data_IF_123657692511
#
_entry.id   IF_123657692511
#
_cell.length_a   1.000
_cell.length_b   1.000
_cell.length_c   1.000
_cell.angle_alpha   90.00
_cell.angle_beta   90.00
_cell.angle_gamma   90.00
#
_symmetry.space_group_name_H-M   'P 1'
#
loop_
_entity.id
_entity.type
_entity.pdbx_description
1 polymer ?
#
# COMPACT_ATOMS: atom_id res chain seq x y z
N UNK A 1 3.69 8.54 -26.92
CA UNK A 1 4.80 7.99 -27.69
C UNK A 1 5.81 7.47 -27.14
N UNK A 2 6.04 5.83 -26.79
CA UNK A 2 7.06 5.24 -26.16
C UNK A 2 7.93 5.38 -27.30
N UNK A 3 8.54 6.31 -27.07
CA UNK A 3 9.94 5.93 -28.24
C UNK A 3 10.81 4.73 -28.01
N UNK A 4 11.09 4.29 -29.58
CA UNK A 4 11.50 2.72 -29.71
C UNK A 4 12.14 2.32 -28.74
N UNK A 5 13.59 3.67 -27.99
CA UNK A 5 14.46 3.34 -26.49
C UNK A 5 13.67 2.78 -25.95
N UNK A 6 12.44 3.10 -25.53
CA UNK A 6 11.78 2.64 -24.24
C UNK A 6 10.96 1.72 -24.38
N UNK A 7 11.03 0.69 -25.25
CA UNK A 7 11.00 -0.51 -25.88
C UNK A 7 11.85 -1.83 -25.41
N UNK A 8 13.21 -0.85 -25.87
CA UNK A 8 14.34 -1.62 -25.61
C UNK A 8 14.50 -2.28 -24.36
N UNK A 9 14.73 -1.08 -23.77
CA UNK A 9 14.97 -1.11 -21.72
C UNK A 9 13.85 -2.06 -21.55
N UNK A 10 12.97 -1.93 -21.61
CA UNK A 10 11.43 -2.69 -21.15
C UNK A 10 12.00 -4.19 -21.87
N UNK A 11 12.48 -4.64 -23.02
CA UNK A 11 12.69 -5.88 -23.75
C UNK A 11 13.75 -6.80 -22.32
N UNK A 12 14.82 -5.16 -22.52
CA UNK A 12 15.89 -5.93 -21.47
C UNK A 12 15.37 -6.47 -20.46
N UNK A 13 14.80 -5.47 -19.49
CA UNK A 13 14.40 -5.69 -18.17
C UNK A 13 13.40 -6.77 -17.57
N UNK A 14 13.00 -7.46 -19.24
CA UNK A 14 11.61 -8.63 -19.09
C UNK A 14 12.49 -9.66 -19.23
N UNK A 15 13.39 -9.59 -20.12
CA UNK A 15 14.66 -10.64 -19.61
C UNK A 15 15.10 -11.53 -18.94
N UNK A 16 15.77 -9.70 -18.18
CA UNK A 16 15.96 -9.60 -16.38
C UNK A 16 15.42 -10.74 -15.49
N UNK A 17 13.82 -10.01 -15.56
CA UNK A 17 13.34 -10.61 -14.81
C UNK A 17 12.42 -12.09 -14.52
N UNK A 18 13.03 -12.33 -16.01
CA UNK A 18 11.92 -14.03 -17.09
C UNK A 18 13.66 -14.96 -16.19
N UNK A 19 14.65 -14.55 -15.73
CA UNK A 19 15.57 -15.83 -15.68
C UNK A 19 15.45 -15.99 -14.22
N UNK A 20 14.50 -17.14 -13.97
CA UNK A 20 14.23 -17.99 -12.84
C UNK A 20 15.86 -18.56 -11.75
N UNK A 21 16.32 -18.83 -13.34
CA UNK A 21 18.03 -19.42 -12.45
C UNK A 21 19.19 -18.90 -11.50
N UNK A 22 18.80 -19.52 -10.12
CA UNK A 22 19.90 -18.76 -9.46
C UNK A 22 21.04 -18.38 -10.14
N UNK A 23 21.66 -17.27 -10.14
CA UNK A 23 23.19 -16.55 -10.27
C UNK A 23 24.02 -18.31 -9.99
N UNK A 24 25.03 -18.22 -11.12
CA UNK A 24 26.02 -18.86 -10.27
C UNK A 24 26.88 -18.15 -9.37
N UNK A 25 27.75 -19.03 -8.37
CA UNK A 25 28.61 -18.31 -7.31
C UNK A 25 29.20 -17.22 -7.92
N UNK A 26 29.29 -16.97 -8.84
CA UNK A 26 30.62 -15.97 -9.38
C UNK A 26 29.28 -14.76 -10.41
N UNK A 27 28.51 -14.95 -10.19
CA UNK A 27 27.77 -13.98 -10.86
C UNK A 27 26.44 -13.23 -10.69
N UNK A 28 26.28 -11.97 -10.43
CA UNK A 28 24.67 -11.12 -9.66
C UNK A 28 23.77 -11.31 -10.41
N UNK A 29 22.57 -10.91 -10.38
CA UNK A 29 20.99 -10.58 -11.09
C UNK A 29 21.45 -9.29 -11.11
N UNK A 30 21.43 -9.35 -12.61
CA UNK A 30 21.38 -7.80 -13.14
C UNK A 30 20.11 -6.75 -12.75
N UNK A 31 20.15 -5.35 -12.19
CA UNK A 31 19.39 -4.82 -11.72
C UNK A 31 18.13 -4.56 -12.97
N UNK A 32 17.18 -4.19 -13.08
CA UNK A 32 16.20 -3.52 -13.83
C UNK A 32 16.27 -1.95 -14.00
N UNK A 33 16.42 -1.46 -15.05
CA UNK A 33 16.09 0.15 -15.14
C UNK A 33 14.89 0.82 -13.93
N UNK A 34 14.30 0.73 -13.88
CA UNK A 34 13.36 0.64 -13.06
C UNK A 34 13.66 0.62 -11.69
N UNK A 35 14.39 0.11 -11.39
CA UNK A 35 15.38 0.12 -9.65
C UNK A 35 16.18 1.07 -9.47
N UNK A 36 16.94 1.50 -10.44
CA UNK A 36 17.87 2.65 -10.51
C UNK A 36 17.50 3.72 -11.00
N UNK A 37 17.80 4.96 -10.02
CA UNK A 37 17.40 6.08 -10.56
C UNK A 37 18.60 6.63 -11.91
N UNK A 38 17.48 7.39 -12.62
CA UNK A 38 18.50 7.74 -14.58
C UNK A 38 19.58 8.78 -13.57
N UNK A 39 21.05 8.40 -13.94
CA UNK A 39 22.15 9.31 -13.78
C UNK A 39 22.25 9.87 -12.55
N UNK A 40 21.73 8.63 -11.52
CA UNK A 40 22.11 9.30 -10.09
C UNK A 40 22.71 7.48 -9.67
N UNK A 41 24.04 7.70 -8.59
CA UNK A 41 24.14 6.70 -7.90
C UNK A 41 23.22 5.98 -6.83
N UNK A 42 21.96 6.09 -7.19
CA UNK A 42 20.95 5.58 -6.12
C UNK A 42 19.85 4.56 -6.62
N UNK A 43 19.57 3.43 -5.83
CA UNK A 43 19.20 2.30 -5.86
C UNK A 43 17.48 2.21 -5.55
N UNK A 44 16.59 2.10 -5.61
CA UNK A 44 15.44 2.24 -4.64
C UNK A 44 15.14 0.39 -4.55
N UNK A 45 14.42 -0.23 -3.77
CA UNK A 45 14.12 -1.64 -3.31
C UNK A 45 14.79 -2.60 -4.45
N UNK A 46 16.18 -2.61 -3.85
CA UNK A 46 17.10 -3.06 -5.26
C UNK A 46 17.91 -4.42 -4.52
N UNK A 47 17.48 -4.88 -3.51
CA UNK A 47 18.48 -5.96 -2.31
C UNK A 47 18.66 -6.96 -3.03
N UNK A 48 17.84 -7.76 -4.09
CA UNK A 48 17.99 -8.80 -4.53
C UNK A 48 19.22 -9.11 -5.33
N UNK A 49 19.93 -7.63 -6.17
CA UNK A 49 20.79 -7.40 -7.14
C UNK A 49 22.48 -7.64 -6.91
N UNK A 50 22.05 -7.99 -5.14
CA UNK A 50 23.85 -7.65 -4.43
C UNK A 50 24.66 -6.34 -4.95
N UNK A 51 26.19 -6.29 -4.97
CA UNK A 51 26.28 -4.89 -5.23
C UNK A 51 26.32 -4.51 -6.57
N UNK A 52 25.33 -3.38 -7.20
CA UNK A 52 24.68 -2.70 -8.29
C UNK A 52 25.98 -1.59 -8.80
N UNK A 53 26.47 -1.70 -10.19
CA UNK A 53 27.93 -0.93 -10.15
C UNK A 53 27.42 0.68 -10.36
N UNK A 54 28.37 0.97 -9.55
CA UNK A 54 28.31 2.39 -9.42
C UNK A 54 27.39 3.14 -8.15
N UNK A 55 26.22 1.67 -7.42
CA UNK A 55 25.34 2.09 -6.86
C UNK A 55 26.68 2.75 -5.05
N UNK A 56 26.33 3.56 -4.57
CA UNK A 56 26.30 4.31 -3.59
C UNK A 56 25.26 4.31 -2.52
N UNK A 57 24.64 4.29 -2.35
CA UNK A 57 23.47 4.60 -2.05
C UNK A 57 22.04 3.58 -2.44
N UNK A 58 21.51 2.72 -1.26
CA UNK A 58 20.10 1.87 -1.60
C UNK A 58 19.26 2.22 -0.55
N UNK A 59 17.97 2.78 -0.77
CA UNK A 59 16.52 2.76 -0.68
C UNK A 59 15.76 2.08 -0.30
N UNK A 60 14.88 1.83 1.02
CA UNK A 60 14.15 0.99 0.97
C UNK A 60 12.66 1.92 1.18
N UNK A 61 11.96 1.51 0.33
CA UNK A 61 10.69 2.40 0.70
C UNK A 61 9.90 1.93 1.88
N UNK A 62 9.56 0.34 2.03
CA UNK A 62 8.98 0.11 3.31
C UNK A 62 9.38 -1.47 3.27
N UNK A 63 8.73 -1.83 4.26
CA UNK A 63 8.99 -3.37 4.98
C UNK A 63 8.29 -4.33 4.82
N UNK A 64 7.69 -4.28 2.75
CA UNK A 64 7.12 -5.98 2.44
C UNK A 64 8.33 -6.57 2.00
N UNK A 65 7.88 -8.21 2.15
CA UNK A 65 9.09 -9.03 1.39
C UNK A 65 9.75 -9.00 -0.31
N UNK A 66 8.77 -8.02 -1.19
CA UNK A 66 8.72 -8.05 -2.74
C UNK A 66 9.82 -6.89 -2.63
N UNK A 67 9.87 -6.28 -1.51
CA UNK A 67 10.68 -4.71 -1.69
C UNK A 67 12.12 -5.00 -1.38
N UNK A 68 12.36 -5.96 0.13
CA UNK A 68 13.50 -6.10 0.88
C UNK A 68 13.96 -7.40 -0.04
N UNK A 69 13.71 -8.39 -1.30
CA UNK A 69 13.73 -9.63 -1.38
C UNK A 69 15.37 -9.85 -1.12
N UNK A 70 16.03 -10.70 -0.45
CA UNK A 70 17.43 -11.25 0.13
C UNK A 70 18.38 -10.29 0.70
N UNK A 71 17.42 -9.19 1.51
CA UNK A 71 18.06 -8.22 2.36
C UNK A 71 17.93 -9.37 3.77
N UNK A 72 19.24 -9.02 4.59
CA UNK A 72 19.37 -9.72 5.77
C UNK A 72 20.59 -9.35 6.45
N UNK A 73 20.73 -10.18 7.34
CA UNK A 73 22.61 -9.97 8.38
C UNK A 73 23.82 -9.95 7.60
N UNK A 74 23.56 -10.53 6.47
CA UNK A 74 24.87 -10.38 5.54
C UNK A 74 24.86 -9.58 4.61
N UNK A 75 24.15 -8.69 4.37
CA UNK A 75 24.24 -7.71 3.90
C UNK A 75 25.51 -6.71 3.84
N UNK A 76 25.95 -6.20 2.50
CA UNK A 76 27.63 -5.66 2.80
C UNK A 76 27.88 -4.86 1.17
N UNK A 77 26.47 -4.77 0.68
CA UNK A 77 26.95 -4.01 -0.73
C UNK A 77 26.89 -2.34 -0.38
N UNK A 78 26.26 -2.19 0.47
CA UNK A 78 26.09 -0.40 0.77
C UNK A 78 25.16 0.28 1.98
N UNK A 79 25.28 1.05 2.13
CA UNK A 79 23.97 1.65 3.07
C UNK A 79 22.59 1.84 2.50
N UNK A 80 22.21 1.83 3.48
CA UNK A 80 20.63 1.43 3.37
C UNK A 80 19.77 2.66 4.07
N UNK A 81 19.27 3.40 3.36
CA UNK A 81 18.28 4.97 3.78
C UNK A 81 16.93 4.32 3.69
N UNK A 82 16.28 5.21 4.91
CA UNK A 82 14.94 4.47 4.73
C UNK A 82 14.17 5.51 5.91
N UNK A 83 12.98 5.08 6.34
CA UNK A 83 12.08 5.75 7.62
C UNK A 83 12.46 5.23 8.64
N UNK A 84 12.42 5.57 9.80
CA UNK A 84 12.86 4.76 11.19
C UNK A 84 12.17 3.70 11.25
N UNK A 85 11.02 3.37 11.12
CA UNK A 85 9.83 2.46 11.52
C UNK A 85 10.30 1.44 10.44
N UNK A 86 10.55 2.25 9.44
CA UNK A 86 11.64 0.53 8.09
C UNK A 86 12.50 0.10 8.63
N UNK A 87 13.50 1.05 9.22
CA UNK A 87 14.88 0.44 9.90
C UNK A 87 14.71 -0.37 10.90
N UNK A 88 13.58 -0.07 12.02
CA UNK A 88 13.15 -0.62 12.99
C UNK A 88 13.07 -2.30 12.83
N UNK A 89 11.95 -2.29 12.08
CA UNK A 89 11.49 -3.55 11.16
C UNK A 89 12.45 -4.36 10.08
N UNK A 90 13.27 -3.75 9.78
CA UNK A 90 14.19 -4.77 9.16
C UNK A 90 15.28 -5.33 10.03
N UNK A 91 15.93 -4.28 11.15
CA UNK A 91 16.61 -4.75 11.92
C UNK A 91 16.59 -6.02 12.85
N UNK A 92 15.09 -5.73 13.54
CA UNK A 92 14.27 -6.99 14.04
C UNK A 92 14.02 -7.91 13.01
N UNK A 93 13.23 -8.00 12.05
CA UNK A 93 13.20 -9.09 11.25
C UNK A 93 13.78 -9.71 10.70
N UNK A 94 15.00 -9.18 10.00
CA UNK A 94 16.14 -9.48 8.62
C UNK A 94 17.01 -9.48 9.45
N UNK A 95 17.59 -9.29 10.52
CA UNK A 95 18.68 -8.97 11.59
C UNK A 95 20.11 -8.13 10.89
N UNK A 96 19.21 -7.02 9.69
CA UNK A 96 20.36 -6.43 8.94
C UNK A 96 21.32 -5.69 10.00
N UNK A 97 22.50 -5.78 10.19
CA UNK A 97 23.91 -4.66 10.61
C UNK A 97 23.12 -3.33 11.09
N UNK A 98 22.90 -2.98 11.64
CA UNK A 98 22.59 -1.60 11.82
C UNK A 98 23.70 -0.53 11.33
N UNK A 99 25.21 -0.89 11.60
CA UNK A 99 26.16 0.16 10.83
C UNK A 99 25.70 0.00 9.50
N UNK A 100 24.65 -0.85 8.41
CA UNK A 100 24.25 -0.54 7.13
C UNK A 100 23.16 0.72 6.95
N UNK A 101 22.29 0.60 8.12
CA UNK A 101 20.87 1.42 8.23
C UNK A 101 21.05 2.64 9.05
N UNK A 102 20.47 3.64 8.00
CA UNK A 102 20.72 4.92 8.12
C UNK A 102 19.07 5.27 8.15
N UNK A 103 18.44 5.31 9.18
CA UNK A 103 17.04 6.09 8.92
C UNK A 103 17.11 7.85 8.90
N UNK A 104 16.05 8.03 8.16
CA UNK A 104 15.96 9.10 7.70
C UNK A 104 15.04 9.95 7.91
N UNK A 105 14.66 11.59 8.63
CA UNK A 105 13.44 12.26 9.01
C UNK A 105 12.33 12.64 7.58
N UNK A 106 11.35 12.20 8.20
CA UNK A 106 10.27 12.21 7.46
C UNK A 106 10.05 13.76 6.98
N UNK A 107 10.06 14.72 5.87
CA UNK A 107 9.47 15.62 5.57
C UNK A 107 10.54 17.12 5.65
N UNK A 108 12.22 16.01 5.63
CA UNK A 108 13.07 16.78 5.72
C UNK A 108 13.86 16.86 4.90
N UNK A 109 14.52 17.33 3.98
CA UNK A 109 15.36 17.94 2.99
C UNK A 109 16.36 16.98 3.50
N UNK A 110 17.27 16.04 3.02
CA UNK A 110 18.36 15.68 3.81
C UNK A 110 19.37 15.05 2.50
N UNK A 111 20.67 15.82 2.50
CA UNK A 111 21.89 15.03 1.64
C UNK A 111 21.78 13.59 1.47
N UNK A 112 22.39 13.30 0.67
CA UNK A 112 22.54 11.77 0.43
C UNK A 112 23.79 11.53 0.50
N UNK A 113 24.66 11.13 0.96
CA UNK A 113 26.22 11.01 1.18
C UNK A 113 26.79 10.18 -0.22
N UNK A 114 27.54 10.91 -0.65
CA UNK A 114 28.71 9.92 -1.81
C UNK A 114 27.60 10.34 -3.41
N UNK A 115 26.74 10.96 -3.49
CA UNK A 115 25.94 10.72 -4.70
C UNK A 115 26.32 12.03 -5.65
N UNK A 116 26.79 12.96 -4.73
CA UNK A 116 27.73 14.54 -5.96
C UNK A 116 26.29 15.44 -5.23
N UNK A 117 25.64 15.61 -4.25
CA UNK A 117 24.89 16.68 -3.63
C UNK A 117 23.17 16.48 -4.46
N UNK A 118 23.23 14.98 -4.49
CA UNK A 118 21.53 14.49 -4.02
C UNK A 118 20.99 14.33 -2.90
N UNK A 119 19.86 15.59 -2.56
CA UNK A 119 18.82 15.34 -2.05
C UNK A 119 17.93 14.51 -1.77
N UNK A 120 17.29 14.34 -0.72
CA UNK A 120 15.95 13.29 -0.35
C UNK A 120 15.00 13.88 0.89
N UNK A 121 13.65 14.05 0.06
CA UNK A 121 12.74 14.13 0.72
C UNK A 121 11.89 13.08 1.34
N UNK A 122 11.56 12.21 2.75
CA UNK A 122 10.82 11.12 2.36
C UNK A 122 9.26 11.97 3.19
N UNK A 123 8.31 11.26 2.23
CA UNK A 123 6.96 11.41 2.29
C UNK A 123 6.03 10.65 2.57
N UNK A 124 5.21 10.20 3.33
CA UNK A 124 4.59 9.88 3.85
C UNK A 124 3.98 8.87 2.99
N UNK A 125 3.42 7.37 2.43
CA UNK A 125 3.35 6.60 1.20
C UNK A 125 1.44 6.61 1.58
N UNK A 126 1.21 6.49 2.23
CA UNK A 126 -0.46 6.08 2.45
C UNK A 126 -1.06 4.66 2.29
N UNK A 127 0.38 4.07 2.54
CA UNK A 127 0.67 2.41 1.83
C UNK A 127 0.44 1.80 3.64
N UNK A 128 1.44 1.39 4.45
CA UNK A 128 1.79 0.82 5.11
C UNK A 128 2.69 1.22 6.39
N UNK A 129 2.72 1.10 7.86
CA UNK A 129 3.74 1.65 8.99
C UNK A 129 5.34 2.07 8.12
N UNK A 130 5.69 3.00 8.37
CA UNK A 130 6.90 3.44 7.93
C UNK A 130 7.10 3.55 6.25
N UNK A 131 6.17 3.72 5.28
CA UNK A 131 6.42 3.45 3.92
C UNK A 131 6.41 4.94 3.55
N UNK A 132 7.22 5.36 2.67
CA UNK A 132 7.72 6.60 2.45
C UNK A 132 7.75 6.72 0.84
N UNK A 133 7.12 8.00 0.17
CA UNK A 133 7.60 8.15 -1.28
C UNK A 133 9.33 8.83 -1.17
N UNK A 134 10.09 8.70 -1.92
CA UNK A 134 11.18 9.26 -2.17
C UNK A 134 11.56 10.55 -3.05
N UNK A 135 11.25 11.76 -2.70
CA UNK A 135 11.28 12.85 -3.53
C UNK A 135 13.18 13.13 -3.04
N UNK A 136 13.62 13.08 -4.72
CA UNK A 136 14.73 13.13 -4.91
C UNK A 136 15.10 14.32 -6.09
N UNK A 137 15.91 15.21 -5.14
CA UNK A 137 16.43 16.90 -6.14
C UNK A 137 18.06 16.87 -6.26
N UNK A 138 18.77 16.65 -7.47
CA UNK A 138 19.96 16.84 -7.14
C UNK A 138 20.18 16.76 -8.95
N UNK A 139 22.05 16.90 -9.16
CA UNK A 139 22.34 16.85 -10.45
C UNK A 139 22.48 15.40 -10.73
N UNK A 140 22.58 14.75 -12.14
CA UNK A 140 23.09 13.62 -12.82
C UNK A 140 24.04 13.54 -12.67
N UNK A 141 25.23 12.69 -11.63
CA UNK A 141 26.34 12.49 -11.27
C UNK A 141 27.14 10.88 -12.49
N UNK A 142 26.25 9.95 -12.40
CA UNK A 142 26.56 8.51 -12.68
C UNK A 142 25.93 8.09 -13.46
N UNK A 143 25.96 7.48 -14.69
CA UNK A 143 25.26 6.22 -15.06
C UNK A 143 25.42 4.88 -14.63
N UNK A 144 24.87 5.14 -13.01
CA UNK A 144 25.11 3.38 -12.17
C UNK A 144 24.20 2.51 -13.31
N UNK A 145 24.09 1.34 -12.45
CA UNK A 145 23.54 0.31 -12.76
C UNK A 145 23.81 -1.15 -13.93
N UNK A 146 22.94 -1.48 -13.96
CA UNK A 146 22.91 -2.80 -15.31
C UNK A 146 22.54 -2.04 -16.72
N UNK A 147 21.53 -0.68 -16.51
CA UNK A 147 20.84 -0.37 -17.81
C UNK A 147 22.23 -0.13 -18.91
N UNK A 148 21.74 -0.09 -19.97
CA UNK A 148 22.57 0.36 -21.64
C UNK A 148 21.99 1.65 -21.58
N UNK A 149 20.81 2.07 -21.22
CA UNK A 149 20.38 3.14 -21.55
C UNK A 149 21.14 4.46 -20.48
N UNK A 150 22.27 5.08 -20.94
CA UNK A 150 22.45 6.09 -20.37
C UNK A 150 22.37 7.53 -20.80
N UNK A 151 22.22 8.55 -19.68
CA UNK A 151 21.58 9.63 -19.11
C UNK A 151 22.66 11.05 -20.28
N UNK A 152 22.36 11.31 -21.15
CA UNK A 152 23.35 12.64 -21.76
C UNK A 152 23.01 13.79 -21.18
N UNK A 153 22.68 13.70 -19.85
CA UNK A 153 23.17 14.92 -18.97
C UNK A 153 23.65 14.27 -17.72
N UNK A 154 24.44 13.10 -17.50
CA UNK A 154 25.62 13.46 -16.56
C UNK A 154 26.67 14.52 -16.53
N UNK A 155 27.10 14.88 -15.69
CA UNK A 155 27.77 15.77 -15.71
C UNK A 155 27.41 17.39 -15.89
N UNK A 156 26.19 17.53 -16.59
CA UNK A 156 25.50 18.88 -16.58
C UNK A 156 25.35 19.38 -15.20
N UNK A 157 24.85 20.43 -15.24
CA UNK A 157 24.94 21.27 -13.72
C UNK A 157 22.93 21.64 -13.63
N UNK A 158 22.59 20.88 -14.07
CA UNK A 158 20.95 20.99 -14.50
C UNK A 158 20.51 19.91 -13.30
N UNK A 159 19.76 20.24 -12.67
CA UNK A 159 18.77 19.54 -11.31
C UNK A 159 17.40 18.76 -11.70
N UNK A 160 17.73 17.74 -11.58
CA UNK A 160 16.46 16.79 -11.45
C UNK A 160 15.75 16.51 -10.21
N UNK A 161 14.63 16.32 -10.34
CA UNK A 161 13.49 15.96 -9.86
C UNK A 161 12.82 14.84 -9.72
N UNK A 162 13.21 13.62 -9.15
CA UNK A 162 12.57 12.14 -9.45
C UNK A 162 11.76 12.21 -8.07
N UNK A 163 10.31 11.27 -8.40
CA UNK A 163 9.34 11.02 -7.27
C UNK A 163 9.49 9.49 -7.64
N UNK A 164 9.70 8.92 -6.59
CA UNK A 164 9.32 7.37 -6.48
C UNK A 164 8.62 7.19 -5.49
N UNK A 165 7.75 6.57 -5.84
CA UNK A 165 6.18 6.38 -5.27
C UNK A 165 6.32 5.37 -4.14
N UNK A 166 7.55 4.28 -4.34
CA UNK A 166 7.32 2.74 -3.29
C UNK A 166 5.86 2.38 -3.92
N UNK A 167 5.38 1.46 -2.84
CA UNK A 167 4.11 1.10 -2.90
C UNK A 167 3.44 2.23 -1.95
N UNK A 168 2.25 2.82 -2.79
CA UNK A 168 1.69 4.11 -2.27
C UNK A 168 -0.21 3.51 -2.66
N UNK A 169 -0.79 4.49 -1.21
CA UNK A 169 -2.47 5.17 -1.89
C UNK A 169 -2.07 6.18 -2.21
N UNK A 170 -2.00 6.78 -3.24
CA UNK A 170 -2.35 8.35 -4.14
C UNK A 170 -3.61 9.09 -2.72
N UNK A 171 -3.17 9.77 -2.73
CA UNK A 171 -3.73 11.36 -1.65
C UNK A 171 -3.36 12.64 -2.27
N UNK A 172 -4.07 13.99 -2.43
CA UNK A 172 -4.23 14.91 -1.76
C UNK A 172 -2.76 15.86 -1.46
N UNK A 173 -2.42 15.17 -0.25
CA UNK A 173 -1.62 15.44 0.50
C UNK A 173 -0.35 15.22 -0.40
N UNK A 174 0.43 14.32 -1.14
CA UNK A 174 1.24 14.10 -1.34
C UNK A 174 1.67 15.06 -2.59
N UNK A 175 0.49 15.59 -3.38
CA UNK A 175 0.94 16.30 -4.25
C UNK A 175 0.84 18.01 -3.61
N UNK A 176 0.27 18.24 -2.59
CA UNK A 176 0.23 19.44 -1.94
C UNK A 176 1.41 19.63 -1.04
N UNK A 177 2.64 18.40 -0.13
CA UNK A 177 3.25 18.50 0.23
C UNK A 177 4.55 19.68 -0.10
N UNK A 178 5.20 20.17 0.50
CA UNK A 178 5.70 21.52 0.49
C UNK A 178 7.28 21.22 -0.60
N UNK A 179 7.64 20.12 -0.48
CA UNK A 179 8.95 19.32 -1.98
C UNK A 179 8.19 19.36 -3.14
N UNK A 180 7.17 18.75 -3.30
CA UNK A 180 6.84 18.68 -4.54
C UNK A 180 5.62 19.71 -5.08
N UNK A 181 4.98 20.47 -4.32
CA UNK A 181 3.93 21.27 -4.57
C UNK A 181 4.76 22.27 -5.89
N UNK A 182 4.09 22.77 -6.98
CA UNK A 182 4.18 23.57 -8.10
C UNK A 182 5.89 23.30 -8.81
N UNK A 183 6.10 22.62 -8.18
CA UNK A 183 7.87 22.09 -9.06
C UNK A 183 6.68 20.66 -10.21
N UNK A 184 7.95 20.84 -11.48
CA UNK A 184 7.73 19.97 -12.44
C UNK A 184 9.02 18.63 -12.04
N UNK A 185 8.59 17.47 -12.01
CA UNK A 185 9.14 16.81 -11.91
C UNK A 185 9.61 15.82 -12.90
N UNK A 186 10.58 15.31 -13.05
CA UNK A 186 11.10 14.84 -14.59
C UNK A 186 11.04 13.27 -14.73
N UNK A 187 10.90 12.40 -13.67
CA UNK A 187 10.69 10.98 -13.54
C UNK A 187 9.86 10.76 -12.09
N UNK A 188 8.26 10.36 -12.55
CA UNK A 188 7.92 9.65 -11.52
C UNK A 188 7.48 7.86 -11.69
N UNK A 189 8.68 7.50 -10.64
CA UNK A 189 8.50 5.95 -10.44
C UNK A 189 7.22 5.76 -9.84
N UNK A 190 6.11 5.19 -10.31
CA UNK A 190 4.36 4.74 -9.93
C UNK A 190 4.40 3.66 -9.57
N UNK A 191 3.85 3.32 -8.78
CA UNK A 191 2.94 2.23 -8.25
C UNK A 191 1.65 2.18 -9.30
N UNK A 192 1.81 0.94 -9.70
CA UNK A 192 0.57 0.53 -11.17
C UNK A 192 -0.11 -0.86 -10.44
N UNK A 193 -0.17 -1.24 -9.32
CA UNK A 193 -0.37 -2.41 -8.83
C UNK A 193 -1.96 -2.67 -9.18
N UNK A 194 -2.75 -1.50 -9.66
CA UNK A 194 -4.14 -1.33 -9.60
C UNK A 194 -4.49 -0.26 -10.69
N UNK A 195 -3.69 -0.07 -11.82
CA UNK A 195 -3.74 1.05 -13.12
C UNK A 195 -4.53 0.17 -14.13
N UNK A 196 -5.40 0.22 -13.47
CA UNK A 196 -6.54 -0.76 -14.45
C UNK A 196 -7.92 -0.23 -14.04
N UNK A 197 -9.06 0.27 -14.73
CA UNK A 197 -10.30 1.16 -14.95
C UNK A 197 -11.69 -0.16 -14.09
N UNK A 198 -11.37 -1.14 -13.78
CA UNK A 198 -11.74 -2.01 -13.22
C UNK A 198 -11.75 -1.93 -11.70
N UNK A 199 -10.38 -1.23 -10.99
CA UNK A 199 -10.41 -1.14 -9.65
C UNK A 199 -10.45 0.33 -9.20
N UNK A 200 -11.52 0.80 -8.74
CA UNK A 200 -12.35 1.50 -8.23
C UNK A 200 -12.80 1.35 -6.41
N UNK A 201 -11.86 0.65 -5.73
CA UNK A 201 -12.40 0.55 -4.33
C UNK A 201 -12.91 1.60 -3.58
N UNK A 202 -13.52 2.00 -2.42
CA UNK A 202 -13.96 2.79 -1.36
C UNK A 202 -12.78 3.60 -0.78
N UNK A 203 -12.61 5.10 -0.37
CA UNK A 203 -11.75 5.66 0.54
C UNK A 203 -11.91 4.63 1.82
N UNK A 204 -10.55 4.41 1.98
CA UNK A 204 -9.80 3.98 3.65
C UNK A 204 -10.74 4.18 4.63
N UNK A 205 -10.65 5.63 4.63
CA UNK A 205 -12.40 5.83 6.07
C UNK A 205 -13.31 5.40 6.27
N UNK A 206 -13.95 5.27 4.98
CA UNK A 206 -15.17 4.60 4.82
C UNK A 206 -15.42 3.33 5.03
N UNK A 207 -14.25 2.27 4.32
CA UNK A 207 -13.91 1.06 4.65
C UNK A 207 -13.83 0.88 6.46
N UNK A 208 -12.91 1.44 6.71
CA UNK A 208 -12.75 1.22 8.46
C UNK A 208 -13.95 1.73 9.38
N UNK A 209 -14.47 3.10 9.49
CA UNK A 209 -16.12 2.97 9.88
C UNK A 209 -16.66 1.82 9.77
N UNK A 210 -16.76 1.41 8.27
CA UNK A 210 -18.07 0.63 8.00
C UNK A 210 -17.07 -0.98 8.99
N UNK A 211 -16.73 -1.42 8.83
CA UNK A 211 -15.83 -2.17 9.64
C UNK A 211 -16.30 -2.05 11.20
N UNK A 212 -15.81 -0.80 11.83
CA UNK A 212 -15.98 -0.77 13.26
C UNK A 212 -17.73 -1.01 13.60
N UNK A 213 -18.13 -0.02 13.08
CA UNK A 213 -19.66 -0.22 12.75
C UNK A 213 -20.31 -1.39 12.77
N UNK A 214 -19.86 -2.58 11.66
CA UNK A 214 -20.41 -3.48 11.83
C UNK A 214 -20.18 -4.41 13.07
N UNK A 215 -18.89 -4.61 13.01
CA UNK A 215 -18.50 -5.33 14.50
C UNK A 215 -18.99 -4.67 15.83
N UNK A 216 -19.47 -3.41 16.10
CA UNK A 216 -20.21 -2.77 17.39
C UNK A 216 -21.41 -3.73 17.13
N UNK A 217 -22.15 -3.23 16.04
CA UNK A 217 -23.33 -3.52 15.40
C UNK A 217 -23.66 -5.39 15.99
N UNK A 218 -22.98 -6.09 15.96
CA UNK A 218 -22.57 -7.46 16.11
C UNK A 218 -22.23 -8.02 17.10
N UNK A 219 -21.50 -7.33 17.65
CA UNK A 219 -20.86 -7.17 19.22
C UNK A 219 -22.16 -7.42 20.32
N UNK A 220 -23.19 -6.31 20.04
CA UNK A 220 -24.41 -5.85 20.23
C UNK A 220 -26.06 -6.35 19.90
N UNK A 221 -25.61 -7.49 19.05
CA UNK A 221 -27.14 -7.95 18.27
C UNK A 221 -27.74 -7.34 17.74
N UNK A 222 -27.49 -6.15 17.09
CA UNK A 222 -28.04 -5.34 16.45
C UNK A 222 -28.37 -6.18 14.71
N UNK A 223 -29.02 -5.46 14.25
CA UNK A 223 -29.82 -5.41 13.08
C UNK A 223 -28.31 -5.02 12.28
N UNK A 224 -27.43 -5.86 11.09
CA UNK A 224 -26.67 -5.82 10.29
C UNK A 224 -27.26 -5.34 8.55
N UNK A 225 -28.98 -5.24 8.68
CA UNK A 225 -29.07 -5.10 7.43
C UNK A 225 -29.60 -3.43 7.46
N UNK A 226 -29.23 -3.06 6.95
CA UNK A 226 -30.53 -1.27 6.46
C UNK A 226 -31.72 -2.11 5.58
N UNK A 227 -32.94 -1.71 6.42
CA UNK A 227 -33.86 -1.95 6.38
C UNK A 227 -34.49 -0.54 5.12
N UNK A 228 -34.89 -0.50 4.06
CA UNK A 228 -35.18 0.89 3.12
C UNK A 228 -36.98 1.06 4.04
N UNK A 229 -36.93 2.78 3.91
CA UNK A 229 -38.07 2.81 4.21
C UNK A 229 -39.71 2.61 4.15
N UNK A 230 -39.38 1.51 2.91
CA UNK A 230 -40.71 0.54 3.19
C UNK A 230 -41.11 -0.60 4.09
N UNK A 231 -40.11 -0.99 4.36
CA UNK A 231 -39.93 -1.85 5.21
C UNK A 231 -39.92 -1.94 6.51
N UNK A 232 -40.27 -0.39 7.06
CA UNK A 232 -40.39 0.19 8.28
C UNK A 232 -41.97 -0.03 8.68
N UNK A 233 -43.02 -0.13 7.48
CA UNK A 233 -44.38 0.23 7.81
C UNK A 233 -44.96 -1.44 8.04
N UNK A 234 -43.86 -2.30 7.27
CA UNK A 234 -44.35 -3.59 8.05
C UNK A 234 -44.24 -4.46 8.98
N UNK A 235 -43.22 -3.78 9.99
CA UNK A 235 -42.78 -4.64 11.07
C UNK A 235 -43.17 -3.28 12.07
N UNK A 236 -43.97 -3.21 13.03
CA UNK A 236 -45.07 -2.75 14.08
C UNK A 236 -45.44 -4.14 14.75
N UNK A 237 -44.01 -4.55 15.22
CA UNK A 237 -43.77 -5.49 16.49
C UNK A 237 -42.57 -5.05 17.46
N UNK A 238 -43.12 -4.44 18.32
CA UNK A 238 -41.80 -4.23 19.62
C UNK A 238 -41.18 -5.18 19.63
N UNK A 239 -39.84 -5.07 19.56
CA UNK A 239 -39.11 -6.68 20.56
C UNK A 239 -39.41 -6.51 22.06
N UNK A 240 -40.17 -7.01 22.50
CA UNK A 240 -39.76 -7.39 23.86
C UNK A 240 -38.61 -7.84 24.50
N UNK A 241 -38.44 -6.86 25.57
CA UNK A 241 -36.81 -7.17 25.69
C UNK A 241 -36.45 -7.84 25.83
N UNK A 242 -35.32 -8.23 25.19
CA UNK A 242 -34.40 -9.21 25.27
C UNK A 242 -32.91 -8.79 26.55
N UNK A 243 -33.45 -8.98 27.62
CA UNK A 243 -32.52 -8.74 28.28
C UNK A 243 -30.95 -8.99 27.99
N UNK A 244 -29.90 -8.52 28.55
CA UNK A 244 -28.61 -8.69 28.28
C UNK A 244 -28.39 -10.35 28.56
N UNK A 245 -28.58 -11.22 27.77
CA UNK A 245 -28.02 -12.60 28.00
C UNK A 245 -26.52 -12.34 28.59
N UNK A 246 -25.87 -12.31 29.27
CA UNK A 246 -24.32 -11.86 29.91
C UNK A 246 -23.64 -13.92 29.49
N UNK A 247 -22.68 -14.07 28.68
CA UNK A 247 -22.56 -15.22 27.90
C UNK A 247 -22.48 -15.77 26.60
N UNK A 248 -22.67 -14.95 25.52
CA UNK A 248 -22.71 -14.82 24.43
C UNK A 248 -21.24 -14.32 23.65
N UNK A 249 -19.79 -14.09 23.94
CA UNK A 249 -19.12 -13.63 23.71
C UNK A 249 -18.74 -13.81 21.85
N UNK A 250 -18.45 -12.89 21.57
CA UNK A 250 -18.24 -13.07 20.06
C UNK A 250 -16.62 -12.77 19.61
N UNK A 251 -15.90 -13.47 19.05
CA UNK A 251 -14.27 -13.29 18.64
C UNK A 251 -14.64 -12.48 17.23
N UNK A 252 -13.91 -11.27 17.33
CA UNK A 252 -13.49 -10.89 16.26
C UNK A 252 -11.86 -10.80 15.77
N UNK A 253 -11.82 -11.27 14.42
CA UNK A 253 -10.40 -11.83 13.95
C UNK A 253 -9.98 -10.76 12.76
N UNK A 254 -8.88 -10.31 12.49
CA UNK A 254 -9.05 -9.42 11.53
C UNK A 254 -7.37 -9.86 10.66
N UNK A 255 -7.58 -10.48 9.79
CA UNK A 255 -6.14 -11.04 8.90
C UNK A 255 -5.55 -9.89 8.57
N UNK A 256 -4.37 -9.64 8.98
CA UNK A 256 -2.98 -9.07 8.75
C UNK A 256 -2.25 -9.86 7.77
N UNK A 257 -1.12 -9.15 6.96
CA UNK A 257 0.20 -9.09 6.70
C UNK A 257 1.27 -9.33 7.68
N UNK A 258 2.36 -9.06 7.42
CA UNK A 258 3.43 -9.28 8.67
C UNK A 258 3.31 -7.86 8.96
N UNK A 259 3.40 -6.47 7.78
CA UNK A 259 2.73 -5.12 8.81
C UNK A 259 1.43 -4.69 7.49
N UNK A 260 1.05 -3.51 8.02
CA UNK A 260 -0.19 -3.35 7.31
C UNK A 260 -1.26 -3.45 7.71
N UNK A 261 -2.67 -2.71 8.09
CA UNK A 261 -3.99 -2.65 8.31
C UNK A 261 -4.07 -2.44 9.65
N UNK A 262 -3.57 -2.15 10.14
CA UNK A 262 -3.43 -1.59 11.36
C UNK A 262 -4.90 -0.83 11.67
N UNK A 263 -4.58 0.07 10.83
CA UNK A 263 -5.54 0.86 10.84
C UNK A 263 -7.53 0.43 11.20
N UNK A 264 -7.61 -0.74 10.66
CA UNK A 264 -9.08 -1.64 10.56
C UNK A 264 -8.75 -1.84 11.98
N UNK A 265 -7.77 -2.43 12.26
CA UNK A 265 -7.68 -3.02 13.39
C UNK A 265 -7.74 -2.53 14.49
N UNK A 266 -7.37 -1.00 15.11
CA UNK A 266 -7.55 -0.35 16.15
C UNK A 266 -9.14 0.02 16.08
N UNK A 267 -9.38 0.75 14.77
CA UNK A 267 -10.54 1.01 14.65
C UNK A 267 -11.93 -0.12 15.03
N UNK A 268 -11.56 -1.26 14.60
CA UNK A 268 -12.43 -2.20 15.53
C UNK A 268 -12.52 -2.66 16.51
N UNK A 269 -11.25 -2.08 17.40
CA UNK A 269 -10.69 -2.79 19.26
C UNK A 269 -11.29 -1.26 19.52
N UNK A 270 -11.35 -0.39 18.96
CA UNK A 270 -11.49 1.02 20.31
C UNK A 270 -13.48 0.94 19.94
N UNK A 271 -13.89 0.71 18.24
CA UNK A 271 -15.31 0.53 18.61
C UNK A 271 -15.95 -0.61 19.34
N UNK A 272 -15.24 -1.38 19.99
CA UNK A 272 -15.38 -2.86 20.87
C UNK A 272 -14.88 -2.79 22.28
N UNK A 273 -14.47 -1.25 22.50
CA UNK A 273 -13.83 -1.19 23.76
C UNK A 273 -12.76 -2.29 24.35
N UNK A 274 -12.20 -2.51 23.60
CA UNK A 274 -11.49 -4.43 23.58
C UNK A 274 -10.24 -4.30 23.21
N UNK A 275 -9.09 -5.07 24.28
CA UNK A 275 -7.87 -5.42 23.74
C UNK A 275 -7.57 -5.84 22.69
N UNK A 276 -6.55 -6.26 21.88
CA UNK A 276 -5.94 -6.98 20.76
C UNK A 276 -5.06 -8.16 20.94
N UNK A 277 -5.35 -9.05 21.02
CA UNK A 277 -4.70 -10.67 21.04
C UNK A 277 -3.61 -10.67 19.71
N UNK A 278 -2.42 -11.30 20.03
CA UNK A 278 -1.62 -11.68 18.48
C UNK A 278 -0.62 -12.82 19.19
N UNK A 279 0.03 -13.42 18.95
CA UNK A 279 1.22 -14.02 19.19
C UNK A 279 2.49 -13.19 19.60
N UNK A 280 3.10 -13.89 20.41
CA UNK A 280 4.30 -13.25 20.57
C UNK A 280 4.61 -12.55 19.89
N UNK A 281 5.61 -13.16 18.48
CA UNK A 281 6.61 -12.84 17.41
C UNK A 281 5.89 -11.66 16.40
N UNK A 282 4.05 -11.46 16.37
CA UNK A 282 3.23 -10.77 15.76
C UNK A 282 3.33 -9.38 16.86
N UNK A 283 3.29 -9.44 18.23
CA UNK A 283 3.59 -8.53 18.94
C UNK A 283 4.96 -7.69 19.07
N UNK A 284 5.91 -8.47 18.89
CA UNK A 284 7.37 -8.05 19.11
C UNK A 284 7.39 -7.00 17.53
N UNK A 285 6.96 -7.58 16.46
CA UNK A 285 6.92 -6.89 14.71
C UNK A 285 6.01 -5.63 15.10
N UNK A 286 4.99 -5.69 15.97
CA UNK A 286 4.00 -4.44 16.01
C UNK A 286 4.20 -3.36 16.74
N UNK A 287 5.21 -3.80 17.68
CA UNK A 287 5.78 -2.50 18.07
C UNK A 287 7.60 -1.91 17.92
N UNK A 288 7.18 -2.58 16.56
CA UNK A 288 8.12 -1.93 15.90
C UNK A 288 7.71 -0.72 14.86
N UNK A 289 6.46 -0.27 15.06
CA UNK A 289 5.92 0.67 13.85
C UNK A 289 5.79 1.76 14.71
N UNK A 290 6.54 1.95 16.48
CA UNK A 290 6.07 3.25 16.56
C UNK A 290 4.60 3.77 16.91
N UNK A 291 3.66 2.82 17.22
CA UNK A 291 1.95 3.29 17.42
C UNK A 291 2.07 2.84 18.38
N UNK A 292 1.53 3.99 19.61
CA UNK A 292 1.83 4.22 20.84
C UNK A 292 0.01 4.05 21.17
N UNK A 293 -0.57 4.22 20.55
CA UNK A 293 -2.48 3.79 20.51
C UNK A 293 -2.21 2.32 20.33
N UNK A 294 -1.68 1.62 19.53
CA UNK A 294 -1.76 0.63 19.13
C UNK A 294 -0.99 -0.69 20.25
N UNK A 295 0.12 -0.04 20.78
CA UNK A 295 1.25 -0.62 21.81
C UNK A 295 -0.14 -0.77 22.98
N UNK A 296 -0.67 0.11 23.26
CA UNK A 296 -1.57 0.16 24.15
C UNK A 296 -2.84 -0.26 24.48
N UNK A 297 -3.43 -1.03 22.51
CA UNK A 297 -4.07 -2.36 22.68
C UNK A 297 -3.71 -3.39 23.05
N UNK A 298 -2.29 -3.58 22.69
CA UNK A 298 -2.19 -5.23 22.62
C UNK A 298 -1.92 -6.18 24.08
N UNK A 299 -2.30 -6.91 24.09
CA UNK A 299 -2.58 -8.18 25.29
C UNK A 299 -1.75 -9.35 24.85
N UNK A 300 -1.56 -10.07 26.00
CA UNK A 300 -0.86 -11.16 25.74
C UNK A 300 -1.87 -12.30 26.17
N UNK A 301 -2.78 -12.05 27.04
CA UNK A 301 -4.11 -13.18 27.41
C UNK A 301 -5.14 -13.16 26.41
N UNK A 302 -5.21 -14.28 25.39
CA UNK A 302 -6.34 -14.27 24.31
C UNK A 302 -7.28 -14.24 24.76
N UNK A 303 -7.86 -14.26 26.52
CA UNK A 303 -9.21 -14.61 26.85
C UNK A 303 -9.52 -13.28 27.30
N UNK A 304 -8.86 -12.57 27.35
CA UNK A 304 -8.77 -10.91 28.01
C UNK A 304 -9.19 -9.96 26.54
N UNK A 305 -9.06 -10.33 25.41
CA UNK A 305 -9.02 -9.73 23.90
C UNK A 305 -10.68 -10.08 23.55
N UNK A 306 -11.43 -9.51 22.43
CA UNK A 306 -12.87 -9.85 21.83
C UNK A 306 -11.64 -9.45 20.52
N UNK A 307 -10.72 -8.94 20.15
CA UNK A 307 -10.25 -8.96 18.85
C UNK A 307 -8.85 -9.36 18.62
N UNK A 308 -8.77 -10.65 18.18
CA UNK A 308 -7.24 -11.56 17.77
C UNK A 308 -6.71 -10.91 16.36
N UNK A 309 -5.56 -10.83 16.52
CA UNK A 309 -4.84 -10.75 14.96
C UNK A 309 -4.42 -12.38 14.42
N UNK A 310 -4.92 -12.50 12.83
CA UNK A 310 -4.37 -13.87 12.58
C UNK A 310 -3.72 -13.62 11.29
N UNK A 311 -2.78 -14.27 10.94
CA UNK A 311 -2.44 -13.87 9.47
C UNK A 311 -3.30 -14.22 8.09
N UNK A 312 -3.65 -13.20 7.51
CA UNK A 312 -5.19 -13.32 6.26
C UNK A 312 -5.09 -14.81 5.53
N UNK A 313 -4.44 -15.02 5.82
CA UNK A 313 -3.86 -16.96 5.01
C UNK A 313 -5.27 -17.63 6.04
N UNK A 314 -5.31 -17.36 7.13
CA UNK A 314 -6.02 -17.91 8.25
C UNK A 314 -7.46 -17.54 8.09
N UNK A 315 -7.75 -16.77 7.69
CA UNK A 315 -9.66 -16.19 7.66
C UNK A 315 -10.19 -16.98 6.32
N UNK A 316 -10.05 -17.75 6.85
CA UNK A 316 -10.90 -19.01 5.51
C UNK A 316 -11.75 -19.84 6.49
N UNK A 317 -13.10 -20.41 6.46
CA UNK A 317 -14.46 -20.87 7.09
C UNK A 317 -13.54 -22.40 7.86
N UNK A 318 -12.87 -23.11 7.06
CA UNK A 318 -12.13 -24.21 7.57
C UNK A 318 -11.26 -23.69 8.70
N UNK A 319 -10.32 -22.97 8.45
CA UNK A 319 -9.33 -22.30 9.65
C UNK A 319 -9.83 -22.06 10.59
N UNK A 320 -10.48 -20.80 10.63
CA UNK A 320 -11.04 -19.65 11.80
C UNK A 320 -12.23 -20.51 12.63
N UNK A 321 -12.74 -21.77 11.53
CA UNK A 321 -13.87 -22.81 12.67
C UNK A 321 -12.75 -23.71 13.32
N UNK A 322 -11.52 -24.30 13.34
CA UNK A 322 -10.62 -24.75 13.82
C UNK A 322 -10.01 -23.73 14.94
N UNK A 323 -9.75 -22.60 14.97
CA UNK A 323 -9.38 -21.27 15.44
C UNK A 323 -10.23 -21.11 16.76
N UNK A 324 -11.68 -21.01 16.34
CA UNK A 324 -12.65 -20.80 17.43
C UNK A 324 -12.72 -21.86 18.34
N UNK A 325 -12.70 -23.22 18.06
CA UNK A 325 -12.70 -24.63 18.85
C UNK A 325 -11.40 -24.44 19.97
N UNK A 326 -10.58 -23.71 19.50
CA UNK A 326 -9.56 -23.43 20.31
C UNK A 326 -10.07 -22.79 21.96
N UNK A 327 -11.09 -21.93 21.69
CA UNK A 327 -11.55 -21.02 22.50
C UNK A 327 -13.11 -21.17 22.49
N UNK A 328 -13.59 -22.39 22.49
CA UNK A 328 -15.38 -22.73 22.29
C UNK A 328 -15.91 -22.76 23.82
N UNK A 329 -14.90 -22.91 24.68
CA UNK A 329 -15.65 -22.41 26.37
C UNK A 329 -16.34 -20.79 26.47
N UNK A 330 -15.29 -19.94 26.10
CA UNK A 330 -15.10 -18.78 25.88
C UNK A 330 -16.02 -17.93 24.98
N UNK A 331 -15.90 -18.04 23.56
CA UNK A 331 -16.61 -17.76 22.18
C UNK A 331 -17.24 -18.61 21.92
N UNK A 332 -18.97 -18.04 21.64
CA UNK A 332 -19.40 -18.90 20.86
C UNK A 332 -19.81 -18.81 19.36
N UNK A 333 -19.40 -17.35 19.07
CA UNK A 333 -19.20 -17.30 17.65
C UNK A 333 -18.04 -16.19 17.54
N UNK A 334 -17.69 -16.48 15.67
CA UNK A 334 -16.73 -16.11 15.16
C UNK A 334 -16.60 -14.99 13.97
N UNK A 335 -15.91 -14.09 13.81
CA UNK A 335 -16.17 -13.01 13.00
C UNK A 335 -14.93 -12.37 12.41
N UNK A 336 -14.40 -13.43 11.13
CA UNK A 336 -13.46 -12.91 10.63
C UNK A 336 -13.71 -11.74 9.64
N UNK A 337 -12.83 -10.77 9.89
CA UNK A 337 -12.50 -9.48 8.75
C UNK A 337 -11.56 -9.88 7.28
N UNK A 338 -11.72 -9.97 6.43
CA UNK A 338 -10.85 -10.31 5.23
C UNK A 338 -10.30 -8.48 4.96
N UNK A 339 -9.36 -7.78 5.04
CA UNK A 339 -9.24 -6.87 4.49
C UNK A 339 -8.36 -6.69 3.41
N UNK A 340 -8.23 -6.66 2.02
CA UNK A 340 -7.67 -6.63 1.46
C UNK A 340 -8.11 -5.93 -0.10
N UNK A 341 -7.65 -4.99 -0.89
CA UNK A 341 -7.94 -4.54 -2.00
C UNK A 341 -8.80 -5.68 -2.94
N UNK A 342 -8.10 -7.02 -2.83
CA UNK A 342 -8.35 -8.26 -3.91
C UNK A 342 -10.11 -8.78 -4.04
N UNK A 343 -10.40 -8.64 -2.34
CA UNK A 343 -11.88 -8.66 -2.38
C UNK A 343 -12.63 -7.64 -3.13
N UNK A 344 -12.27 -6.89 -4.08
CA UNK A 344 -13.41 -5.68 -4.63
C UNK A 344 -13.89 -6.60 -5.76
N UNK A 345 -15.12 -6.46 -5.93
CA UNK A 345 -15.76 -7.16 -6.97
C UNK A 345 -16.12 -5.48 -7.98
N UNK A 346 -16.02 -5.64 -9.47
CA UNK A 346 -16.20 -4.27 -10.00
C UNK A 346 -17.28 -4.83 -10.58
N UNK A 347 -18.59 -3.45 -10.90
CA UNK A 347 -19.83 -3.74 -11.38
C UNK A 347 -19.75 -4.38 -12.70
N UNK A 348 -20.69 -5.16 -12.72
CA UNK A 348 -21.03 -5.52 -14.17
C UNK A 348 -21.24 -4.55 -15.34
N UNK A 349 -20.36 -4.74 -16.38
CA UNK A 349 -20.61 -3.90 -17.02
C UNK A 349 -19.28 -2.46 -17.41
N UNK A 350 -18.75 -2.13 -16.07
CA UNK A 350 -17.38 -1.24 -15.76
C UNK A 350 -16.76 -1.12 -17.69
N UNK A 351 -16.79 0.29 -17.78
CA UNK A 351 -16.44 0.49 -19.02
C UNK A 351 -14.86 0.73 -18.71
N UNK A 352 -14.25 -0.05 -19.79
CA UNK A 352 -12.69 -0.48 -19.68
C UNK A 352 -12.27 0.61 -20.63
N UNK A 353 -12.47 1.67 -20.99
CA UNK A 353 -11.97 3.38 -21.67
C UNK A 353 -12.66 4.56 -21.10
N UNK A 354 -12.93 4.61 -20.31
CA UNK A 354 -13.57 5.52 -19.93
C UNK A 354 -13.07 7.29 -20.36
N UNK A 355 -13.17 8.26 -20.69
CA UNK A 355 -12.37 9.38 -20.57
C UNK A 355 -11.90 9.89 -19.25
N UNK A 356 -11.16 10.75 -19.26
CA UNK A 356 -10.52 11.29 -18.10
C UNK A 356 -11.37 12.25 -17.55
N UNK A 357 -11.94 13.05 -18.25
CA UNK A 357 -13.27 13.77 -17.53
C UNK A 357 -14.65 12.70 -17.04
N UNK A 358 -14.94 11.53 -17.68
CA UNK A 358 -15.84 10.76 -17.06
C UNK A 358 -15.55 9.81 -15.29
N UNK A 359 -13.76 9.85 -15.65
CA UNK A 359 -13.38 9.20 -14.52
C UNK A 359 -13.63 10.22 -13.75
N UNK A 360 -12.86 11.65 -13.29
CA UNK A 360 -12.61 12.70 -12.62
C UNK A 360 -14.46 13.22 -11.97
N UNK A 361 -15.32 12.84 -13.08
CA UNK A 361 -16.47 13.64 -12.47
C UNK A 361 -17.33 12.19 -11.88
N UNK A 362 -16.86 11.08 -12.05
CA UNK A 362 -17.97 9.73 -11.81
C UNK A 362 -17.85 9.29 -9.97
N UNK A 363 -16.63 9.96 -9.32
CA UNK A 363 -16.88 8.77 -8.60
C UNK A 363 -16.74 9.95 -6.78
N UNK A 364 -17.28 11.24 -7.21
CA UNK A 364 -17.99 12.23 -6.18
C UNK A 364 -19.16 11.99 -5.40
N UNK A 365 -19.43 10.63 -5.64
CA UNK A 365 -21.09 10.03 -4.92
C UNK A 365 -21.10 8.58 -4.41
N UNK A 366 -20.19 7.57 -4.53
CA UNK A 366 -20.08 6.58 -4.07
C UNK A 366 -19.81 6.87 -2.72
N UNK A 367 -21.67 5.92 -1.45
CA UNK A 367 -20.68 6.54 0.03
C UNK A 367 -20.63 4.82 0.39
N UNK A 368 -20.24 4.57 0.88
CA UNK A 368 -19.55 3.09 1.35
C UNK A 368 -19.39 2.82 3.54
N UNK A 369 -20.67 2.15 3.71
CA UNK A 369 -20.81 2.06 5.40
C UNK A 369 -21.03 0.34 5.77
N UNK A 370 -21.58 0.40 6.28
CA UNK A 370 -21.27 -1.23 7.08
C UNK A 370 -22.48 -2.20 6.80
N UNK A 371 -23.24 -1.35 5.47
CA UNK A 371 -24.36 -2.46 5.09
C UNK A 371 -24.21 -2.95 3.81
N UNK A 372 -23.15 -2.13 3.24
CA UNK A 372 -22.27 -2.81 2.15
C UNK A 372 -21.73 -3.71 2.54
N UNK A 373 -21.03 -4.23 3.46
CA UNK A 373 -19.92 -5.29 3.56
C UNK A 373 -21.32 -6.33 4.04
N UNK A 374 -20.97 -7.88 3.07
CA UNK A 374 -21.87 -8.47 2.97
C UNK A 374 -21.07 -9.74 3.39
N UNK A 375 -21.42 -10.80 4.25
CA UNK A 375 -20.79 -11.61 4.54
C UNK A 375 -20.43 -12.75 3.32
N UNK A 376 -19.49 -13.40 3.24
CA UNK A 376 -18.95 -14.59 2.29
C UNK A 376 -20.16 -15.43 2.39
N UNK A 377 -20.31 -16.51 1.31
CA UNK A 377 -21.67 -17.54 0.93
C UNK A 377 -21.09 -18.68 1.96
N UNK A 378 -20.00 -18.53 2.25
CA UNK A 378 -19.72 -19.84 3.49
C UNK A 378 -19.64 -19.00 5.08
N UNK A 379 -20.55 -18.01 4.76
CA UNK A 379 -20.74 -17.98 6.36
C UNK A 379 -21.98 -18.79 7.19
N UNK A 380 -21.89 -18.75 8.23
CA UNK A 380 -22.99 -19.61 9.11
C UNK A 380 -23.45 -18.61 10.85
N UNK A 381 -24.49 -18.43 11.09
CA UNK A 381 -24.61 -17.89 12.40
C UNK A 381 -23.20 -18.71 13.42
N UNK A 382 -22.61 -19.16 13.90
CA UNK A 382 -21.62 -19.17 14.52
C UNK A 382 -20.11 -18.73 14.02
N UNK A 383 -20.11 -18.59 12.34
CA UNK A 383 -18.86 -18.07 11.69
C UNK A 383 -19.09 -17.36 10.50
N UNK A 384 -18.64 -15.71 10.77
CA UNK A 384 -19.03 -14.97 9.98
C UNK A 384 -17.79 -14.69 9.15
N UNK A 385 -17.84 -14.42 8.04
CA UNK A 385 -16.50 -13.84 6.91
C UNK A 385 -16.53 -12.81 6.17
N UNK A 386 -16.35 -11.58 6.30
CA UNK A 386 -16.39 -10.15 5.91
C UNK A 386 -15.25 -10.67 4.74
N UNK A 387 -15.55 -10.09 3.53
CA UNK A 387 -14.57 -9.85 2.48
C UNK A 387 -14.29 -8.04 2.68
N UNK A 388 -13.31 -7.58 2.44
CA UNK A 388 -13.20 -6.61 3.20
C UNK A 388 -12.54 -5.44 2.18
N UNK A 389 -13.13 -4.54 0.92
CA UNK A 389 -11.93 -3.88 -0.10
C UNK A 389 -11.23 -2.99 0.54
N UNK A 390 -10.37 -2.94 1.36
CA UNK A 390 -9.68 -1.90 2.18
C UNK A 390 -8.61 -2.53 1.27
N UNK A 391 -7.47 -1.93 0.09
CA UNK A 391 -6.81 -1.57 0.10
C UNK A 391 -5.79 -0.47 0.33
N UNK A 392 -4.62 -1.12 0.40
CA UNK A 392 -2.95 0.33 0.57
C UNK A 392 -2.80 0.56 -0.65
N UNK A 393 -2.91 0.24 -1.64
CA UNK A 393 -2.69 0.74 -2.81
C UNK A 393 -3.47 1.57 -3.78
N UNK A 394 -3.42 2.52 -4.58
CA UNK A 394 -4.19 3.34 -5.10
C UNK A 394 -4.97 2.78 -5.72
N UNK A 395 -6.48 3.02 -6.72
CA UNK A 395 -7.89 2.68 -7.18
C UNK A 395 -7.00 3.59 -8.51
N UNK A 396 -7.39 3.11 -9.23
CA UNK A 396 -7.50 3.51 -10.82
C UNK A 396 -8.11 5.03 -11.15
N UNK A 397 -9.00 5.61 -10.32
CA UNK A 397 -9.62 6.59 -10.01
C UNK A 397 -8.24 7.52 -9.16
N UNK A 398 -7.85 7.36 -7.86
CA UNK A 398 -6.78 7.96 -6.65
C UNK A 398 -5.04 7.82 -7.93
N UNK A 399 -4.95 7.14 -8.85
CA UNK A 399 -3.72 7.36 -9.84
C UNK A 399 -3.82 8.38 -10.69
N UNK A 400 -5.46 8.45 -11.48
CA UNK A 400 -5.78 9.04 -12.39
C UNK A 400 -5.99 11.00 -11.77
N UNK A 401 -6.27 10.80 -10.63
CA UNK A 401 -6.54 11.88 -9.89
C UNK A 401 -4.83 12.79 -9.38
N UNK A 402 -4.24 11.64 -9.01
CA UNK A 402 -2.67 11.61 -8.87
C UNK A 402 -2.05 12.19 -9.96
N UNK A 403 -2.27 11.68 -11.09
CA UNK A 403 -0.99 11.42 -12.13
C UNK A 403 -1.81 13.10 -13.43
N UNK A 404 -2.71 13.79 -12.84
CA UNK A 404 -3.50 14.99 -13.55
C UNK A 404 -3.67 15.91 -12.53
N UNK A 405 -2.87 16.12 -11.39
CA UNK A 405 -2.95 17.15 -10.65
C UNK A 405 -1.66 17.70 -10.29
N UNK A 406 -0.40 17.20 -10.79
CA UNK A 406 1.24 18.13 -10.99
C UNK A 406 1.65 17.73 -12.09
N UNK A 407 2.72 18.61 -12.48
CA UNK A 407 3.67 18.97 -13.52
C UNK A 407 4.47 17.66 -13.64
N UNK A 408 4.38 16.90 -14.24
CA UNK A 408 5.87 15.73 -14.68
C UNK A 408 6.04 15.42 -16.30
N UNK A 409 7.23 14.89 -16.14
CA UNK A 409 7.84 14.63 -17.93
C UNK A 409 8.07 13.55 -18.18
N UNK A 410 7.82 12.35 -17.00
CA UNK A 410 7.97 11.02 -17.02
C UNK A 410 7.50 10.22 -15.90
N UNK A 411 6.71 9.33 -16.09
CA UNK A 411 6.30 8.07 -15.61
C UNK A 411 6.86 6.86 -16.03
N UNK A 412 6.58 6.04 -14.96
CA UNK A 412 7.85 4.45 -14.90
C UNK A 412 6.61 3.84 -14.20
N UNK A 413 6.73 2.79 -14.67
CA UNK A 413 5.75 1.78 -13.57
C UNK A 413 6.72 1.19 -13.48
N UNK A 414 6.37 0.69 -12.13
CA UNK A 414 6.68 -0.60 -11.38
C UNK A 414 6.87 -1.75 -10.86
N UNK A 415 5.50 -1.89 -10.91
CA UNK A 415 4.41 -3.09 -10.85
C UNK A 415 3.94 -4.11 -12.06
N UNK A 416 3.47 -4.76 -12.06
CA UNK A 416 3.40 -5.50 -13.41
C UNK A 416 3.76 -5.04 -14.40
N UNK A 417 5.04 -5.13 -14.25
CA UNK A 417 5.97 -5.00 -15.63
C UNK A 417 6.41 -6.34 -16.30
N UNK A 418 6.02 -7.36 -15.72
CA UNK A 418 7.01 -8.69 -16.52
C UNK A 418 6.22 -9.38 -17.30
N UNK A 419 5.48 -8.73 -17.81
CA UNK A 419 4.58 -8.78 -18.93
C UNK A 419 4.15 -7.94 -20.08
N UNK A 420 4.53 -8.19 -21.09
CA UNK A 420 4.51 -7.34 -22.51
C UNK A 420 2.96 -6.45 -22.16
N UNK A 421 1.91 -7.47 -22.55
CA UNK A 421 0.60 -7.46 -22.74
C UNK A 421 0.21 -6.21 -21.13
N UNK A 422 0.44 -6.53 -20.23
CA UNK A 422 0.56 -5.44 -19.13
C UNK A 422 1.02 -4.00 -19.31
N UNK A 423 2.01 -4.36 -19.62
CA UNK A 423 2.62 -2.49 -20.42
C UNK A 423 2.34 -1.73 -21.15
N UNK A 424 1.66 -2.69 -21.74
CA UNK A 424 1.14 -1.74 -23.05
C UNK A 424 0.03 -1.59 -22.71
N UNK A 425 -0.96 -2.24 -21.57
CA UNK A 425 -2.17 -1.64 -21.33
C UNK A 425 -1.83 -0.25 -20.41
N UNK A 426 -0.97 -0.17 -19.80
CA UNK A 426 -0.14 1.05 -18.21
C UNK A 426 0.38 2.01 -19.30
N UNK A 427 0.82 1.58 -20.73
CA UNK A 427 1.48 2.38 -21.24
C UNK A 427 0.69 3.40 -22.05
N UNK A 428 -0.78 2.40 -22.69
CA UNK A 428 -1.90 3.26 -22.81
C UNK A 428 -2.49 4.40 -22.39
N UNK A 429 -2.27 4.04 -20.84
CA UNK A 429 -3.10 4.96 -20.03
C UNK A 429 -1.97 6.07 -19.58
N UNK A 430 -1.29 6.13 -19.40
CA UNK A 430 0.43 7.06 -18.86
C UNK A 430 0.06 8.02 -20.21
N UNK A 431 0.05 7.55 -21.46
CA UNK A 431 -0.06 8.18 -22.71
C UNK A 431 -1.33 9.36 -23.03
N UNK A 432 -2.27 8.51 -22.64
CA UNK A 432 -3.32 9.26 -22.10
C UNK A 432 -4.23 10.70 -20.77
N UNK A 433 -3.26 10.22 -20.17
CA UNK A 433 -2.70 11.33 -18.92
C UNK A 433 -2.12 12.62 -19.35
N UNK A 434 -1.04 11.80 -20.43
CA UNK A 434 -0.30 13.25 -20.83
C UNK A 434 -0.47 13.90 -22.04
N UNK A 435 -1.54 13.27 -22.81
CA UNK A 435 -2.12 14.03 -23.67
C UNK A 435 -3.24 14.88 -23.22
N UNK A 436 -3.94 14.28 -21.98
CA UNK A 436 -4.75 15.47 -21.94
C UNK A 436 -4.10 16.45 -21.18
N UNK A 437 -3.44 16.35 -19.94
CA UNK A 437 -2.31 17.58 -19.74
C UNK A 437 -1.97 18.12 -20.60
N UNK A 438 -1.81 18.09 -21.73
CA UNK A 438 -1.20 18.91 -23.17
C UNK A 438 -2.43 19.99 -23.05
N UNK A 439 -3.57 19.40 -23.15
CA UNK A 439 -4.95 20.46 -23.38
C UNK A 439 -5.48 21.34 -22.58
N UNK A 440 -5.39 20.40 -21.05
CA UNK A 440 -5.46 21.84 -20.33
C UNK A 440 -4.11 22.78 -19.49
N UNK A 441 -4.42 24.08 -19.94
CA UNK A 441 -3.06 24.66 -19.64
C UNK A 441 -3.08 25.10 -18.33
N UNK A 442 -4.16 24.80 -17.49
CA UNK A 442 -3.86 24.75 -15.67
C UNK A 442 -3.44 23.50 -15.41
N UNK A 443 -2.17 23.38 -14.45
CA UNK A 443 -1.64 22.26 -13.33
C UNK A 443 -2.62 22.29 -12.06
N UNK A 444 -3.84 22.27 -12.03
CA UNK A 444 -5.14 22.74 -10.79
C UNK A 444 -4.80 21.53 -10.44
N UNK A 445 -4.50 21.30 -9.64
CA UNK A 445 -4.98 20.03 -8.71
C UNK A 445 -6.84 19.70 -8.86
N UNK A 446 -6.77 18.20 -8.76
CA UNK A 446 -8.00 17.90 -9.05
C UNK A 446 -9.02 18.13 -7.88
N UNK A 447 -10.23 18.37 -7.74
CA UNK A 447 -10.97 18.86 -6.34
C UNK A 447 -10.96 17.62 -5.21
N UNK A 448 -10.61 17.41 -4.29
CA UNK A 448 -10.73 16.63 -3.49
C UNK A 448 -11.12 16.44 -2.20
N UNK A 449 -11.92 15.56 -1.56
CA UNK A 449 -13.23 15.75 -0.46
C UNK A 449 -11.87 15.86 1.23
N UNK A 450 -11.08 14.87 0.92
CA UNK A 450 -9.96 15.16 2.21
C UNK A 450 -8.90 15.38 1.53
N UNK A 451 -7.85 15.71 2.39
CA UNK A 451 -6.21 15.83 2.08
C UNK A 451 -5.99 14.05 1.97
N UNK A 452 -6.48 13.17 2.70
CA UNK A 452 -5.94 11.79 2.70
C UNK A 452 -6.24 10.84 1.56
N UNK A 453 -7.43 11.74 0.61
CA UNK A 453 -7.91 10.67 -0.67
C UNK A 453 -8.64 11.78 -1.21
N UNK A 454 -8.48 11.37 -2.70
CA UNK A 454 -9.80 12.16 -3.61
C UNK A 454 -11.18 12.20 -3.21
#
# INVERSE_FOLDING_TARGET
>A
MTSFRENEVWKEASKLEAKKTRPSRNSRREAPFYKVLQGMPIAVDAFRYGTIPNVTAYFLTHAHSDHYTNLSSSWKSGPIYCSEATANLIVHMLAVDKQWVNPLPMDVPTIVPNTGGVHVTLIEANHCPGSCLFFFEGPQTVNAGDSKYKSPFVGSSRIFRYLHCGDFRASPRHILHPAVKGKRIDHVYLDTTYLDPRYTFPPQPLVISACAELAKRISQGQSTICKSTVDEWVTRVPPTGSEKVPGRSTLFVIGTYSIGKERILKAIAHALESKVYCDARKAALLRCQADDDLNALLCSDPLSANVHILPLAMITSDRLKIYLRKYQDHFKKVVGFRPTGWTYTPSTGTDQMPTIATIISNVLHREYNYSDLKPSRLSTNTLQIYPVPYSEHSSFYELTCFAMSFSWIRMIATVNVGNASSRGKMAKWIARWEAEKRKGRNNSIIPYRHPYYW
#
